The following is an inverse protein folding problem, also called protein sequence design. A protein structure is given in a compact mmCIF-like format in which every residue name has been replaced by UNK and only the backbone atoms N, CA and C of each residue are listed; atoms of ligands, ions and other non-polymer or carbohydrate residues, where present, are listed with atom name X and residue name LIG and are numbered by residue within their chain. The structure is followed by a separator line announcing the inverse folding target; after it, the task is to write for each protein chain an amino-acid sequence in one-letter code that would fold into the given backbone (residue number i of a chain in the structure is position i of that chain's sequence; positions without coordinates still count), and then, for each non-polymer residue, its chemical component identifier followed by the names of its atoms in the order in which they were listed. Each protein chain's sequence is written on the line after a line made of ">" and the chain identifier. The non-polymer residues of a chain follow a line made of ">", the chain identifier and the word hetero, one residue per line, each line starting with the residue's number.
data_IF_297464451289
#
_entry.id   IF_297464451289
#
_cell.length_a   1.000
_cell.length_b   1.000
_cell.length_c   1.000
_cell.angle_alpha   90.00
_cell.angle_beta   90.00
_cell.angle_gamma   90.00
#
_symmetry.space_group_name_H-M   'P 1'
#
loop_
_entity.id
_entity.type
_entity.pdbx_description
1 polymer ?
#
# COMPACT_ATOMS: atom_id res chain seq x y z
N UNK A 1 21.93 10.63 -10.61
CA UNK A 1 20.30 10.42 -10.22
C UNK A 1 19.84 9.13 -10.30
N UNK A 2 19.41 8.93 -11.22
CA UNK A 2 18.60 8.01 -11.65
C UNK A 2 18.23 6.59 -10.40
N UNK A 3 19.51 6.15 -10.97
CA UNK A 3 19.91 4.57 -10.35
C UNK A 3 19.73 5.01 -8.84
N UNK A 4 20.50 6.10 -8.25
CA UNK A 4 20.23 6.09 -6.78
C UNK A 4 18.93 6.17 -6.11
N UNK A 5 18.09 7.39 -7.00
CA UNK A 5 16.82 7.06 -6.80
C UNK A 5 15.95 5.73 -7.05
N UNK A 6 16.15 4.83 -8.06
CA UNK A 6 15.71 3.21 -8.25
C UNK A 6 16.36 2.81 -6.92
N UNK A 7 17.51 2.22 -6.60
CA UNK A 7 17.90 1.64 -5.59
C UNK A 7 16.75 2.56 -4.23
N UNK A 8 16.96 3.63 -3.92
CA UNK A 8 16.76 4.04 -2.62
C UNK A 8 14.87 3.67 -2.53
N UNK A 9 14.35 3.50 -3.86
CA UNK A 9 12.88 3.04 -4.17
C UNK A 9 12.64 1.34 -4.02
N UNK A 10 13.39 1.03 -4.48
CA UNK A 10 13.31 -0.39 -5.03
C UNK A 10 13.56 -1.52 -3.24
N UNK A 11 14.67 -0.81 -2.49
CA UNK A 11 15.10 -1.41 -1.61
C UNK A 11 14.59 -0.59 -0.08
N UNK A 12 13.70 0.25 -0.13
CA UNK A 12 12.82 0.97 0.71
C UNK A 12 13.54 1.48 1.35
N UNK A 13 14.00 2.60 1.20
CA UNK A 13 15.53 3.27 1.49
C UNK A 13 16.78 2.26 2.12
N UNK A 14 17.03 1.20 1.65
CA UNK A 14 17.84 0.10 1.99
C UNK A 14 17.36 -0.75 3.30
N UNK A 15 15.92 -0.42 3.24
CA UNK A 15 15.80 -1.72 4.35
C UNK A 15 15.35 -3.26 4.24
N UNK A 16 15.50 -3.28 2.81
CA UNK A 16 14.79 -4.34 1.95
C UNK A 16 15.80 -4.77 0.99
N UNK A 17 16.01 -6.12 0.41
CA UNK A 17 16.75 -6.85 -0.49
C UNK A 17 17.87 -6.11 -0.81
N UNK A 18 18.40 -5.63 0.19
CA UNK A 18 20.36 -5.49 0.02
C UNK A 18 20.94 -6.26 0.21
N UNK A 19 22.45 -6.08 -0.59
CA UNK A 19 23.66 -7.22 -0.78
C UNK A 19 24.57 -6.31 -0.38
N UNK A 20 25.79 -7.11 0.38
CA UNK A 20 27.15 -6.06 0.28
C UNK A 20 27.34 -4.93 -0.78
N UNK A 21 26.98 -6.16 -2.45
CA UNK A 21 27.16 -4.62 -3.42
C UNK A 21 26.36 -3.94 -3.83
N UNK A 22 25.24 -3.65 -2.71
CA UNK A 22 24.03 -3.09 -3.11
C UNK A 22 24.51 -1.18 -1.81
N UNK A 23 25.37 -1.17 -0.90
CA UNK A 23 25.57 -0.46 -0.42
C UNK A 23 27.25 0.08 -1.20
N UNK A 24 28.24 -1.04 -1.69
CA UNK A 24 29.43 -0.86 -2.35
C UNK A 24 29.08 0.56 -3.91
N UNK A 25 28.11 -0.39 -4.47
CA UNK A 25 27.51 0.50 -5.63
C UNK A 25 26.68 2.06 -4.94
N UNK A 26 26.56 2.14 -3.81
CA UNK A 26 25.38 3.66 -2.87
C UNK A 26 26.81 4.31 -2.87
N UNK A 27 27.80 4.11 -2.64
CA UNK A 27 28.78 4.61 -1.76
C UNK A 27 29.54 5.33 -2.69
N UNK A 28 29.63 4.07 -4.20
CA UNK A 28 30.59 5.16 -5.36
C UNK A 28 29.53 6.08 -5.97
N UNK A 29 28.17 6.32 -6.03
CA UNK A 29 27.61 6.72 -6.67
C UNK A 29 27.40 8.23 -5.83
N UNK A 30 27.51 8.24 -4.60
CA UNK A 30 27.84 9.40 -3.78
C UNK A 30 29.01 9.73 -3.58
N UNK A 31 29.99 8.96 -3.63
CA UNK A 31 31.18 9.65 -3.30
C UNK A 31 31.80 10.46 -4.98
N UNK A 32 32.29 8.98 -5.59
CA UNK A 32 32.79 9.30 -7.00
C UNK A 32 31.78 9.98 -8.67
N UNK A 33 30.10 9.55 -8.18
CA UNK A 33 29.44 10.12 -8.75
C UNK A 33 28.57 11.75 -8.24
N UNK A 34 29.23 11.89 -7.11
CA UNK A 34 28.72 13.39 -6.50
C UNK A 34 26.93 13.23 -5.82
N UNK A 35 26.36 12.65 -6.22
CA UNK A 35 25.06 12.36 -5.91
C UNK A 35 24.76 12.69 -4.67
N UNK A 36 23.73 13.66 -4.79
CA UNK A 36 22.86 14.12 -3.37
C UNK A 36 22.14 13.21 -2.97
N UNK A 37 22.17 12.08 -2.06
CA UNK A 37 21.43 11.81 -1.47
C UNK A 37 20.28 12.55 -0.94
N UNK A 38 20.10 13.11 0.14
CA UNK A 38 19.72 14.21 0.82
C UNK A 38 18.82 14.69 0.30
N UNK A 39 19.06 15.12 -1.40
CA UNK A 39 18.26 15.91 -1.69
C UNK A 39 17.14 15.12 -2.41
N UNK A 40 17.45 13.44 -2.80
CA UNK A 40 16.82 12.03 -3.32
C UNK A 40 15.65 12.14 -2.23
N UNK A 41 15.91 12.07 -1.11
CA UNK A 41 15.02 11.68 0.11
C UNK A 41 13.96 12.30 0.37
N UNK A 42 14.76 13.47 0.36
CA UNK A 42 13.54 14.80 0.58
C UNK A 42 12.54 14.96 -0.24
N UNK A 43 12.87 14.67 -1.48
CA UNK A 43 11.98 14.67 -2.34
C UNK A 43 10.85 13.42 -2.48
N UNK A 44 11.50 12.55 -2.17
CA UNK A 44 10.60 10.76 -2.29
C UNK A 44 10.13 10.90 -0.64
N UNK A 45 10.49 11.32 0.35
CA UNK A 45 10.02 11.17 1.15
C UNK A 45 9.36 12.39 2.27
N UNK A 46 9.71 13.34 2.34
CA UNK A 46 9.78 14.73 2.97
C UNK A 46 8.74 15.73 2.44
N UNK A 47 8.78 15.75 1.20
CA UNK A 47 7.82 16.77 0.47
C UNK A 47 6.80 16.39 -0.35
N UNK A 48 5.78 16.89 0.43
CA UNK A 48 4.35 15.98 -0.04
C UNK A 48 3.38 17.51 0.16
N UNK A 49 2.53 17.87 -0.48
CA UNK A 49 1.24 18.65 -0.36
C UNK A 49 0.55 18.28 1.19
N UNK A 50 0.08 19.70 1.85
CA UNK A 50 -0.97 19.17 2.37
C UNK A 50 -2.06 18.57 2.32
N UNK A 51 -2.62 18.53 1.30
CA UNK A 51 -3.92 17.74 1.02
C UNK A 51 -3.80 16.24 1.31
N UNK A 52 -2.51 15.75 1.23
CA UNK A 52 -1.73 13.90 1.41
C UNK A 52 -2.14 14.33 2.85
N UNK A 53 -1.69 14.97 3.97
CA UNK A 53 -1.43 14.94 5.17
C UNK A 53 -3.02 14.90 5.65
N UNK A 54 -3.94 15.89 5.16
CA UNK A 54 -4.98 15.63 5.51
C UNK A 54 -5.94 14.78 5.13
N UNK A 55 -5.62 13.80 3.80
CA UNK A 55 -6.10 12.75 3.68
C UNK A 55 -5.71 11.64 4.67
N UNK A 56 -4.68 11.45 4.74
CA UNK A 56 -3.93 10.65 6.09
C UNK A 56 -5.00 10.61 7.58
N UNK A 57 -4.80 11.87 7.49
CA UNK A 57 -5.46 11.46 9.04
C UNK A 57 -7.36 11.21 9.11
N UNK A 58 -7.78 11.57 7.73
CA UNK A 58 -8.82 11.37 8.06
C UNK A 58 -9.04 9.61 7.40
N UNK A 59 -8.09 9.26 6.86
CA UNK A 59 -7.50 7.72 6.95
C UNK A 59 -7.40 7.05 8.14
N UNK A 60 -6.62 7.68 8.69
CA UNK A 60 -6.23 7.12 10.06
C UNK A 60 -7.05 6.86 10.77
N UNK A 61 -8.19 8.18 11.07
CA UNK A 61 -9.16 8.59 12.04
C UNK A 61 -10.80 7.73 11.79
N UNK A 62 -10.96 7.86 10.56
CA UNK A 62 -12.32 7.94 10.35
C UNK A 62 -12.57 6.43 9.22
N UNK A 63 -11.22 6.50 8.48
CA UNK A 63 -11.76 5.05 7.57
C UNK A 63 -11.02 4.02 7.60
N UNK A 64 -9.96 4.12 8.43
CA UNK A 64 -9.28 2.52 8.83
C UNK A 64 -10.39 1.63 9.64
N UNK A 65 -10.20 0.45 9.37
CA UNK A 65 -10.77 -0.61 10.16
C UNK A 65 -10.04 -1.18 10.76
N UNK A 66 -10.31 -2.09 11.60
CA UNK A 66 -9.43 -3.20 12.36
C UNK A 66 -9.87 -4.70 12.86
N UNK A 67 -9.88 -5.32 12.05
CA UNK A 67 -10.75 -6.45 12.63
C UNK A 67 -9.64 -7.38 13.56
N UNK A 68 -10.99 -7.78 14.57
CA UNK A 68 -9.91 -8.71 15.79
C UNK A 68 -9.18 -9.84 15.22
N UNK A 69 -8.85 -10.53 13.93
CA UNK A 69 -8.33 -11.17 13.65
C UNK A 69 -6.88 -10.61 12.45
N UNK A 70 -6.78 -9.14 12.76
CA UNK A 70 -5.48 -8.44 12.60
C UNK A 70 -5.08 -8.06 10.92
N UNK A 71 -6.35 -7.84 10.48
CA UNK A 71 -6.91 -7.38 9.07
C UNK A 71 -7.01 -6.13 9.20
N UNK A 72 -6.23 -5.01 8.75
CA UNK A 72 -6.74 -3.61 8.74
C UNK A 72 -6.76 -2.99 7.30
N UNK A 73 -8.40 -2.61 7.34
CA UNK A 73 -8.47 -2.05 5.77
C UNK A 73 -8.97 -0.57 5.83
N UNK A 74 -9.38 0.01 4.79
CA UNK A 74 -9.70 1.24 4.13
C UNK A 74 -10.25 1.18 2.92
N UNK A 75 -11.76 2.34 2.63
CA UNK A 75 -12.14 2.35 1.62
C UNK A 75 -11.95 4.14 1.30
N UNK A 76 -11.38 4.44 0.33
CA UNK A 76 -11.76 5.56 -0.32
C UNK A 76 -12.51 5.28 -1.84
N UNK A 77 -13.19 6.44 -1.49
CA UNK A 77 -14.21 6.78 -2.88
C UNK A 77 -13.80 8.02 -3.56
N UNK A 78 -14.30 8.47 -4.56
CA UNK A 78 -14.37 9.26 -5.45
C UNK A 78 -14.59 10.56 -4.77
N UNK A 79 -15.58 10.62 -3.73
CA UNK A 79 -15.69 11.94 -3.20
C UNK A 79 -14.60 12.46 -2.22
N UNK A 80 -14.08 10.87 -1.34
CA UNK A 80 -13.00 11.21 -0.49
C UNK A 80 -11.66 11.78 -1.13
N UNK A 81 -11.62 11.66 -2.72
CA UNK A 81 -10.59 12.07 -3.60
C UNK A 81 -10.73 13.43 -4.04
N UNK A 82 -12.32 13.98 -4.32
CA UNK A 82 -12.35 15.26 -4.49
C UNK A 82 -12.80 16.31 -3.14
N UNK A 83 -13.04 15.57 -2.03
CA UNK A 83 -12.77 16.71 -1.08
C UNK A 83 -11.93 17.09 -0.51
N UNK A 84 -10.85 16.07 -0.84
CA UNK A 84 -8.97 16.76 -0.34
C UNK A 84 -8.42 17.10 -1.54
N UNK A 85 -8.71 16.76 -2.58
CA UNK A 85 -7.92 17.43 -4.11
C UNK A 85 -6.98 16.83 -4.54
N UNK A 86 -6.88 15.37 -4.31
CA UNK A 86 -5.83 14.43 -3.96
C UNK A 86 -5.28 14.51 -5.31
N UNK A 87 -4.37 14.23 -5.77
CA UNK A 87 -3.35 14.00 -7.19
C UNK A 87 -2.76 12.46 -7.33
N UNK A 88 -2.62 12.22 -8.67
CA UNK A 88 -1.98 10.53 -8.25
C UNK A 88 -1.22 10.46 -7.54
N UNK A 89 -0.74 9.15 -7.13
CA UNK A 89 0.23 9.43 -6.47
C UNK A 89 0.23 9.66 -4.75
N UNK A 90 -0.70 10.26 -4.30
CA UNK A 90 -0.89 10.66 -3.00
C UNK A 90 -1.46 10.16 -2.16
N UNK A 91 -1.81 9.27 -2.56
CA UNK A 91 -1.90 7.69 -1.23
C UNK A 91 -1.56 6.84 -1.56
N UNK A 92 -0.10 6.64 -1.97
CA UNK A 92 0.60 5.83 -1.83
C UNK A 92 1.75 5.68 -0.63
N UNK A 93 1.90 4.70 -0.39
CA UNK A 93 2.39 4.26 1.44
C UNK A 93 1.06 3.90 2.40
N UNK A 94 0.01 4.50 2.08
CA UNK A 94 -1.21 4.60 2.84
C UNK A 94 -1.67 2.96 3.29
N UNK A 95 -1.61 1.88 2.96
CA UNK A 95 -1.82 0.76 2.63
C UNK A 95 -0.64 0.19 3.61
N UNK A 96 0.66 0.86 3.96
CA UNK A 96 1.73 -0.04 4.38
C UNK A 96 2.04 0.53 5.94
N UNK A 97 0.99 1.70 6.61
CA UNK A 97 0.70 2.31 8.09
C UNK A 97 0.14 1.86 8.89
N UNK A 98 -0.77 1.39 8.71
CA UNK A 98 -1.37 -0.18 9.54
C UNK A 98 -0.66 -0.88 9.73
N UNK A 99 0.53 -1.56 9.23
CA UNK A 99 1.19 -2.68 9.45
C UNK A 99 2.13 -2.20 10.52
N UNK A 100 2.39 -1.38 10.76
CA UNK A 100 2.74 -0.80 11.96
C UNK A 100 2.32 -0.64 13.49
N UNK A 101 0.89 -1.20 13.24
CA UNK A 101 0.32 -1.67 14.66
C UNK A 101 0.56 -3.30 14.62
N UNK A 102 0.94 -3.25 16.20
CA UNK A 102 1.26 -4.85 16.42
C UNK A 102 0.62 -5.79 15.88
N UNK A 103 -0.55 -6.01 16.28
CA UNK A 103 -1.77 -6.89 16.14
C UNK A 103 -1.99 -6.90 14.59
N UNK A 104 -1.76 -5.81 13.57
CA UNK A 104 -2.06 -6.02 11.99
C UNK A 104 -0.99 -7.00 11.25
N UNK A 105 -1.14 -7.43 10.65
CA UNK A 105 -0.74 -8.76 10.25
C UNK A 105 -1.28 -8.42 9.03
N UNK A 106 -1.97 -7.88 7.88
CA UNK A 106 -2.30 -7.86 6.48
C UNK A 106 -3.00 -6.39 7.07
N UNK A 107 -2.61 -5.27 5.35
CA UNK A 107 -3.27 -4.00 5.45
C UNK A 107 -4.13 -4.12 3.86
N UNK A 108 -5.63 -3.53 3.91
CA UNK A 108 -6.20 -3.85 2.47
C UNK A 108 -6.55 -2.37 2.41
N UNK A 109 -6.28 -1.45 1.03
CA UNK A 109 -6.31 -0.18 0.57
C UNK A 109 -7.21 -0.41 -0.76
N UNK A 110 -8.24 0.00 -0.66
CA UNK A 110 -9.54 0.44 -1.64
C UNK A 110 -9.31 1.28 -1.78
N UNK A 111 -9.11 1.88 -3.37
CA UNK A 111 -9.07 3.45 -4.28
C UNK A 111 -10.08 3.65 -5.09
N UNK A 112 -11.60 3.74 -5.56
CA UNK A 112 -12.48 4.11 -6.51
C UNK A 112 -12.17 4.68 -7.19
N UNK A 113 -11.85 4.56 -8.27
CA UNK A 113 -11.72 5.02 -9.59
C UNK A 113 -12.12 4.55 -10.65
N UNK A 114 -12.47 5.28 -11.73
CA UNK A 114 -13.36 5.00 -12.68
C UNK A 114 -14.14 4.12 -12.77
N UNK A 115 -15.31 3.60 -11.79
CA UNK A 115 -16.30 2.72 -11.28
C UNK A 115 -16.09 1.50 -10.86
N UNK A 116 -14.44 1.60 -10.59
CA UNK A 116 -14.16 -0.21 -10.13
C UNK A 116 -13.05 0.48 -8.83
N UNK A 117 -12.67 -0.08 -7.95
CA UNK A 117 -11.87 -0.06 -6.80
C UNK A 117 -10.76 -0.36 -7.28
N UNK A 118 -9.00 0.03 -7.08
CA UNK A 118 -7.73 -0.26 -6.92
C UNK A 118 -7.48 -0.92 -5.67
N UNK A 119 -6.96 -2.42 -5.59
CA UNK A 119 -6.88 -2.54 -4.27
C UNK A 119 -5.40 -2.77 -4.02
N UNK A 120 -5.16 -2.36 -2.96
CA UNK A 120 -3.46 -2.96 -3.07
C UNK A 120 -3.41 -3.69 -1.52
N UNK A 121 -2.78 -4.50 -1.02
CA UNK A 121 -3.08 -5.37 -0.12
C UNK A 121 -1.35 -5.33 0.20
N UNK A 122 -1.21 -5.20 1.50
CA UNK A 122 0.63 -5.81 2.30
C UNK A 122 0.71 -6.44 3.16
N UNK A 123 1.12 -7.33 3.42
CA UNK A 123 0.99 -8.05 4.78
C UNK A 123 2.72 -8.38 5.20
N UNK A 124 2.92 -8.99 6.89
CA UNK A 124 3.55 -9.44 7.36
C UNK A 124 3.96 -10.70 6.17
N UNK A 125 4.88 -11.04 6.72
CA UNK A 125 5.28 -12.82 6.43
C UNK A 125 4.50 -13.76 7.13
N UNK A 126 4.01 -14.70 6.31
CA UNK A 126 3.08 -15.76 6.57
C UNK A 126 1.67 -15.64 6.31
N UNK A 127 1.71 -14.21 6.00
CA UNK A 127 0.36 -13.86 5.56
C UNK A 127 0.77 -13.54 3.99
N UNK A 128 -0.11 -14.32 2.96
CA UNK A 128 0.31 -13.78 1.60
C UNK A 128 -1.07 -12.91 0.95
N UNK A 129 -0.38 -11.60 0.61
CA UNK A 129 -1.05 -10.74 -0.26
C UNK A 129 -1.03 -11.06 -1.64
N UNK A 130 0.27 -12.07 -2.13
CA UNK A 130 -0.51 -12.54 -3.54
C UNK A 130 -1.72 -13.58 -3.53
N UNK A 131 -1.67 -14.13 -2.48
CA UNK A 131 -3.02 -15.12 -2.95
C UNK A 131 -3.96 -14.67 -2.70
N UNK A 132 -3.96 -13.84 -1.28
CA UNK A 132 -5.28 -12.80 -1.48
C UNK A 132 -6.18 -12.15 -2.51
N UNK A 133 -4.77 -11.56 -3.22
CA UNK A 133 -5.34 -10.59 -4.24
C UNK A 133 -5.66 -11.36 -5.38
N UNK A 134 -4.79 -12.87 -5.60
CA UNK A 134 -5.66 -13.65 -7.08
C UNK A 134 -6.47 -14.26 -6.84
N UNK A 135 -6.96 -14.56 -5.35
CA UNK A 135 -8.24 -15.05 -5.43
C UNK A 135 -9.56 -14.72 -5.36
N UNK A 136 -8.90 -13.26 -4.75
CA UNK A 136 -10.69 -12.11 -4.38
C UNK A 136 -10.61 -10.92 -4.98
N UNK A 137 -9.25 -10.60 -5.69
CA UNK A 137 -9.21 -9.31 -6.31
C UNK A 137 -8.54 -9.20 -7.28
N UNK A 138 -8.60 -10.33 -8.24
CA UNK A 138 -8.16 -10.05 -9.76
C UNK A 138 -7.01 -9.55 -10.10
N UNK A 139 -5.91 -9.53 -9.24
CA UNK A 139 -5.08 -9.54 -8.84
C UNK A 139 -3.44 -10.18 -8.90
N UNK A 140 -2.77 -10.00 -8.35
CA UNK A 140 -1.21 -10.48 -8.00
C UNK A 140 -0.50 -9.77 -7.48
N UNK A 141 0.95 -10.15 -7.48
CA UNK A 141 2.26 -9.16 -7.29
C UNK A 141 2.88 -10.14 -6.25
N UNK A 142 3.04 -9.76 -5.31
CA UNK A 142 4.87 -10.29 -4.10
C UNK A 142 3.78 -10.88 -3.31
N UNK A 143 4.79 -11.94 -2.70
CA UNK A 143 4.23 -12.51 -1.28
C UNK A 143 3.52 -11.83 -0.23
N UNK A 144 4.69 -10.49 -0.04
CA UNK A 144 4.07 -9.52 1.12
C UNK A 144 3.36 -8.12 0.44
N UNK A 145 3.28 -7.99 -1.14
CA UNK A 145 3.05 -6.65 -1.33
C UNK A 145 2.15 -7.32 -2.65
N UNK A 146 0.60 -7.28 -2.93
CA UNK A 146 -0.05 -7.11 -4.27
C UNK A 146 -0.77 -5.85 -4.23
N UNK A 147 -1.51 -6.47 -5.50
CA UNK A 147 -2.26 -5.31 -6.37
C UNK A 147 -3.77 -6.02 -6.52
N UNK A 148 -4.86 -5.65 -7.03
CA UNK A 148 -5.92 -6.04 -7.87
C UNK A 148 -6.92 -5.01 -8.14
N UNK A 149 -8.07 -5.50 -8.54
CA UNK A 149 -9.37 -5.02 -8.80
C UNK A 149 -10.48 -5.37 -8.02
N UNK A 150 -11.44 -4.87 -7.60
CA UNK A 150 -12.88 -5.05 -7.02
C UNK A 150 -13.98 -4.60 -7.98
N UNK A 151 -15.01 -4.74 -9.02
CA UNK A 151 -15.58 -4.29 -9.90
C UNK A 151 -17.07 -4.59 -9.68
N UNK A 152 -17.56 -3.55 -10.16
CA UNK A 152 -19.42 -3.28 -9.88
C UNK A 152 -19.62 -2.73 -10.81
N UNK A 153 -20.92 -3.79 -11.44
CA UNK A 153 -21.61 -4.98 -10.40
C UNK A 153 -21.16 -6.32 -10.79
N UNK A 154 -20.16 -6.54 -11.29
CA UNK A 154 -19.86 -7.57 -11.28
C UNK A 154 -19.54 -8.87 -10.47
N UNK A 155 -17.91 -8.06 -9.58
CA UNK A 155 -18.02 -8.76 -8.21
C UNK A 155 -18.56 -8.13 -7.00
N UNK A 156 -19.16 -7.00 -6.96
CA UNK A 156 -20.15 -7.04 -6.10
C UNK A 156 -21.49 -5.79 -6.42
N UNK A 157 -22.22 -5.78 -5.78
CA UNK A 157 -23.61 -5.47 -6.37
C UNK A 157 -23.63 -3.83 -6.61
N UNK A 158 -22.93 -3.02 -6.10
CA UNK A 158 -22.55 -1.77 -5.58
C UNK A 158 -20.92 -1.15 -4.94
N UNK A 159 -20.73 0.16 -4.86
CA UNK A 159 -19.85 0.81 -4.19
C UNK A 159 -20.14 0.53 -2.70
N UNK A 160 -21.05 0.51 -2.37
CA UNK A 160 -21.39 0.45 -0.97
C UNK A 160 -21.07 -0.91 -0.13
N UNK A 161 -21.08 -1.97 -1.03
CA UNK A 161 -20.85 -3.34 -0.45
C UNK A 161 -19.15 -3.43 -0.24
N UNK A 162 -18.52 -2.92 -0.68
CA UNK A 162 -17.10 -2.94 -0.75
C UNK A 162 -16.20 -3.33 0.74
N UNK A 163 -16.93 -2.65 1.73
CA UNK A 163 -16.30 -3.06 3.01
C UNK A 163 -16.88 -4.55 3.77
N UNK A 164 -18.08 -4.62 3.13
CA UNK A 164 -18.54 -6.30 3.45
C UNK A 164 -17.79 -7.03 2.81
N UNK A 165 -17.95 -7.04 1.44
CA UNK A 165 -17.34 -7.90 0.83
C UNK A 165 -15.37 -7.93 1.36
N UNK A 166 -14.74 -6.84 1.87
CA UNK A 166 -13.38 -7.23 2.67
C UNK A 166 -13.30 -8.30 3.27
N UNK A 167 -14.57 -7.53 4.47
CA UNK A 167 -14.62 -8.58 5.69
C UNK A 167 -14.91 -9.92 5.26
N UNK A 168 -15.65 -10.67 4.32
CA UNK A 168 -16.28 -11.88 3.92
C UNK A 168 -14.96 -12.54 3.41
N UNK A 169 -14.13 -11.56 2.15
CA UNK A 169 -13.16 -12.27 1.68
C UNK A 169 -11.94 -12.86 2.61
N UNK A 170 -11.49 -11.78 3.52
CA UNK A 170 -10.72 -11.83 4.39
C UNK A 170 -10.58 -13.00 5.36
N UNK A 171 -12.29 -12.93 6.26
CA UNK A 171 -12.80 -14.27 7.05
C UNK A 171 -12.25 -15.39 6.44
N UNK A 172 -12.76 -15.75 5.15
CA UNK A 172 -12.50 -16.87 4.73
C UNK A 172 -10.97 -17.24 4.26
N UNK A 173 -10.49 -16.25 3.72
CA UNK A 173 -9.00 -16.53 3.46
C UNK A 173 -8.24 -16.81 4.99
N UNK A 174 -8.86 -16.43 5.90
CA UNK A 174 -8.20 -16.30 7.14
C UNK A 174 -8.06 -18.15 7.94
N UNK A 175 -9.78 -18.81 7.42
CA UNK A 175 -10.15 -19.83 7.53
C UNK A 175 -9.31 -21.37 6.59
N UNK A 176 -8.71 -20.99 5.59
CA UNK A 176 -8.50 -21.63 4.84
C UNK A 176 -6.61 -21.54 4.47
N UNK A 177 -5.95 -20.34 4.57
CA UNK A 177 -4.57 -20.37 4.44
C UNK A 177 -4.14 -19.39 5.79
N UNK A 178 -4.16 -19.24 7.16
CA UNK A 178 -3.75 -18.93 7.84
C UNK A 178 -4.32 -19.65 9.02
N UNK A 179 -4.05 -20.79 8.87
CA UNK A 179 -4.21 -21.51 10.35
C UNK A 179 -2.79 -21.45 11.87
#
# INVERSE_FOLDING_TARGET
>A
MSLMTGMTTDTNNFANSVFPSTFEMASMLIGDGGVDRNYILSKLYSEYRENRFRAMGDFLQDKLKITDKGVAYAVFRAEDWHRFGLMEGETEGFVNIPLGIEKVKMSIFLREENGVFRVSIRSKKGWSANLLASRYFHGGGHECASGGRLRYPEDIADRCAAEAYIEDVTARFLQEFVS
#
